data_IF_850241684572
#
_entry.id   IF_850241684572
#
_cell.length_a   1.000
_cell.length_b   1.000
_cell.length_c   1.000
_cell.angle_alpha   90.00
_cell.angle_beta   90.00
_cell.angle_gamma   90.00
#
_symmetry.space_group_name_H-M   'P 1'
#
loop_
_entity.id
_entity.type
_entity.pdbx_description
1 polymer ?
#
# COMPACT_ATOMS: atom_id res chain seq x y z
N UNK A 1 12.77 63.16 -25.76
CA UNK A 1 13.16 63.94 -26.97
C UNK A 1 14.72 63.55 -26.69
N UNK A 2 15.53 63.20 -27.40
CA UNK A 2 17.55 63.50 -27.75
C UNK A 2 18.08 63.96 -26.54
N UNK A 3 19.12 63.79 -25.64
CA UNK A 3 20.42 62.76 -26.50
C UNK A 3 21.69 62.84 -25.80
N UNK A 4 22.53 61.79 -25.87
CA UNK A 4 23.59 61.72 -25.46
C UNK A 4 24.16 61.16 -24.36
N UNK A 5 25.47 60.06 -24.89
CA UNK A 5 26.35 59.89 -25.67
C UNK A 5 27.26 60.89 -25.92
N UNK A 6 28.54 60.95 -25.82
CA UNK A 6 29.53 59.58 -25.61
C UNK A 6 30.64 59.84 -24.26
N UNK A 7 31.89 59.16 -24.53
CA UNK A 7 32.73 58.92 -25.18
C UNK A 7 33.49 58.01 -24.36
N UNK A 8 34.87 57.60 -24.59
CA UNK A 8 36.07 56.36 -24.48
C UNK A 8 37.12 57.06 -24.21
N UNK A 9 37.97 56.35 -23.19
CA UNK A 9 39.46 55.79 -23.07
C UNK A 9 40.31 56.72 -22.49
N UNK A 10 41.88 56.68 -22.10
CA UNK A 10 42.30 55.28 -22.20
C UNK A 10 44.27 55.51 -21.86
N UNK A 11 44.56 55.05 -20.73
CA UNK A 11 45.81 54.44 -20.58
C UNK A 11 46.70 54.81 -19.58
N UNK A 12 47.86 54.39 -19.06
CA UNK A 12 48.88 54.44 -18.50
C UNK A 12 49.14 55.34 -17.00
N UNK A 13 49.95 54.55 -16.36
CA UNK A 13 50.38 54.84 -15.04
C UNK A 13 50.52 53.34 -14.13
N UNK A 14 51.79 53.22 -14.11
CA UNK A 14 52.57 51.95 -13.73
C UNK A 14 53.53 52.13 -12.52
N UNK A 15 53.33 51.20 -11.66
CA UNK A 15 54.11 51.13 -10.40
C UNK A 15 54.15 49.06 -9.68
N UNK A 16 55.09 48.90 -9.27
CA UNK A 16 55.48 47.68 -8.92
C UNK A 16 55.49 48.02 -7.08
N UNK A 17 55.14 47.09 -6.48
CA UNK A 17 55.63 46.45 -5.18
C UNK A 17 55.93 45.06 -5.33
N UNK A 18 57.05 44.62 -4.58
CA UNK A 18 56.59 42.86 -4.63
C UNK A 18 56.99 42.38 -2.98
N UNK A 19 55.99 41.25 -2.90
CA UNK A 19 55.94 40.87 -1.48
C UNK A 19 55.61 39.06 -1.61
N UNK A 20 56.92 38.71 -1.53
CA UNK A 20 56.33 36.73 -1.33
C UNK A 20 56.47 36.29 -0.42
N UNK A 21 55.76 35.31 0.13
CA UNK A 21 54.95 34.73 1.16
C UNK A 21 55.00 33.21 0.45
N UNK A 22 55.76 32.50 1.27
CA UNK A 22 55.87 30.97 1.27
C UNK A 22 54.59 30.20 2.61
N UNK A 23 54.21 29.17 1.68
CA UNK A 23 53.20 28.28 2.70
C UNK A 23 54.18 27.61 3.38
N UNK A 24 53.75 27.26 4.88
CA UNK A 24 54.45 26.05 5.51
C UNK A 24 54.84 25.00 5.27
N UNK A 25 55.41 23.78 5.54
CA UNK A 25 54.82 22.62 5.37
C UNK A 25 54.76 21.73 6.93
N UNK A 26 53.70 20.65 6.64
CA UNK A 26 52.91 20.11 8.19
C UNK A 26 52.57 18.48 8.18
N UNK A 27 53.85 17.80 7.90
CA UNK A 27 53.80 16.31 8.30
C UNK A 27 53.43 15.69 7.06
N UNK A 28 53.85 14.42 7.39
CA UNK A 28 54.04 13.13 6.56
C UNK A 28 52.83 11.62 6.92
N UNK A 29 52.85 10.97 5.76
CA UNK A 29 52.05 9.88 6.09
C UNK A 29 51.33 9.22 4.64
N UNK A 30 52.72 8.36 4.24
CA UNK A 30 51.86 7.30 3.03
C UNK A 30 51.71 6.10 3.54
N UNK A 31 50.87 5.10 3.33
CA UNK A 31 50.58 4.73 1.90
C UNK A 31 49.13 4.40 1.22
N UNK A 32 49.01 4.50 -0.19
CA UNK A 32 47.91 4.31 -0.83
C UNK A 32 47.38 3.56 -0.99
N UNK A 33 46.02 3.03 -0.25
CA UNK A 33 45.18 2.02 -0.88
C UNK A 33 44.47 2.08 -2.34
N UNK A 34 45.13 1.31 -3.10
CA UNK A 34 44.60 0.75 -4.44
C UNK A 34 43.43 0.18 -4.64
N UNK A 35 42.03 0.80 -5.09
CA UNK A 35 40.66 -0.12 -4.99
C UNK A 35 39.27 0.99 -5.30
N UNK A 36 39.68 1.54 -6.57
CA UNK A 36 38.31 2.22 -6.65
C UNK A 36 37.08 1.51 -7.36
N UNK A 37 36.74 1.16 -6.30
CA UNK A 37 34.81 0.63 -6.54
C UNK A 37 33.86 1.71 -6.95
N UNK A 38 34.08 1.45 -7.98
CA UNK A 38 33.23 1.86 -9.17
C UNK A 38 32.28 0.82 -9.34
N UNK A 39 30.74 1.08 -8.40
CA UNK A 39 29.92 0.80 -8.35
C UNK A 39 28.76 1.14 -9.36
N UNK A 40 28.55 0.87 -10.49
CA UNK A 40 27.70 1.08 -11.49
C UNK A 40 26.15 0.78 -10.53
N UNK A 41 25.43 1.57 -9.76
CA UNK A 41 23.98 1.60 -9.22
C UNK A 41 23.13 1.04 -10.41
N UNK A 42 23.09 0.76 -11.55
CA UNK A 42 21.80 0.27 -12.11
C UNK A 42 21.38 -0.91 -11.54
N UNK A 43 20.34 -1.02 -10.43
CA UNK A 43 19.57 -2.09 -10.34
C UNK A 43 19.87 -3.40 -11.33
N UNK A 44 20.43 -4.54 -11.60
CA UNK A 44 20.24 -5.56 -12.47
C UNK A 44 19.20 -6.51 -11.62
N UNK A 45 19.01 -7.26 -13.03
CA UNK A 45 18.08 -8.81 -12.30
C UNK A 45 19.52 -9.59 -11.94
N UNK A 46 19.66 -9.78 -10.97
CA UNK A 46 20.17 -11.57 -10.24
C UNK A 46 19.26 -12.77 -10.55
N UNK A 47 20.10 -13.50 -11.18
CA UNK A 47 19.52 -15.08 -11.31
C UNK A 47 20.75 -15.73 -11.85
N UNK A 48 20.64 -16.93 -11.66
CA UNK A 48 21.89 -18.12 -11.96
C UNK A 48 21.52 -19.13 -12.88
N UNK A 49 22.47 -20.02 -13.53
CA UNK A 49 22.22 -21.37 -14.20
C UNK A 49 22.72 -21.89 -14.84
N UNK A 50 22.84 -23.30 -14.61
CA UNK A 50 23.31 -24.18 -14.55
C UNK A 50 24.39 -24.12 -16.10
N UNK A 51 25.43 -24.38 -16.03
CA UNK A 51 26.79 -24.39 -17.23
C UNK A 51 25.56 -24.44 -18.39
N UNK A 52 26.36 -24.11 -19.44
CA UNK A 52 25.67 -24.31 -20.99
C UNK A 52 24.27 -24.32 -21.25
N UNK A 53 23.30 -23.34 -20.58
CA UNK A 53 22.06 -22.72 -20.69
C UNK A 53 21.88 -21.49 -20.70
N UNK A 54 20.82 -20.92 -20.78
CA UNK A 54 20.08 -20.17 -21.06
C UNK A 54 18.57 -20.06 -20.79
N UNK A 55 18.84 -19.25 -19.65
CA UNK A 55 17.17 -19.56 -18.94
C UNK A 55 17.11 -17.95 -18.29
N UNK A 56 16.94 -16.83 -19.61
CA UNK A 56 17.12 -15.60 -18.97
C UNK A 56 15.38 -14.84 -18.16
N UNK A 57 14.95 -14.37 -17.18
CA UNK A 57 14.13 -13.97 -16.63
C UNK A 57 13.34 -13.29 -17.41
N UNK A 58 11.75 -12.90 -16.86
CA UNK A 58 11.18 -11.97 -18.16
C UNK A 58 11.24 -10.81 -17.81
N UNK A 59 11.14 -10.05 -18.59
CA UNK A 59 11.48 -8.14 -18.34
C UNK A 59 10.05 -8.18 -17.62
N UNK A 60 10.73 -7.76 -16.58
CA UNK A 60 9.28 -7.07 -15.30
C UNK A 60 9.22 -5.83 -15.12
N UNK A 61 8.30 -5.02 -15.47
CA UNK A 61 8.47 -3.75 -14.82
C UNK A 61 8.10 -3.39 -13.38
N UNK A 62 9.07 -3.35 -12.54
CA UNK A 62 8.92 -2.86 -11.06
C UNK A 62 10.20 -2.10 -10.61
N UNK A 63 10.53 -1.75 -9.97
CA UNK A 63 11.46 -1.14 -9.12
C UNK A 63 12.52 -2.30 -8.71
N UNK A 64 11.85 -2.88 -7.35
CA UNK A 64 11.89 -4.27 -6.85
C UNK A 64 11.36 -5.44 -6.97
N UNK A 65 11.85 -6.68 -7.55
CA UNK A 65 10.88 -7.66 -7.13
C UNK A 65 12.40 -8.89 -6.99
N UNK A 66 10.84 -9.80 -6.21
CA UNK A 66 12.14 -11.48 -5.66
C UNK A 66 11.34 -12.11 -6.68
N UNK A 67 11.60 -13.58 -6.80
CA UNK A 67 10.89 -15.11 -6.79
C UNK A 67 11.09 -15.90 -5.73
N UNK A 68 11.05 -16.45 -5.61
CA UNK A 68 11.64 -17.57 -4.89
C UNK A 68 10.28 -18.89 -4.52
N UNK A 69 10.88 -20.03 -3.79
CA UNK A 69 10.33 -21.37 -3.43
C UNK A 69 9.99 -20.87 -1.83
N UNK A 70 8.81 -21.30 -1.65
CA UNK A 70 8.18 -21.18 -0.39
C UNK A 70 8.27 -21.95 0.72
N UNK A 71 8.57 -23.08 0.83
CA UNK A 71 9.25 -24.60 1.31
C UNK A 71 10.56 -24.83 1.21
N UNK A 72 11.34 -24.45 0.77
CA UNK A 72 12.87 -24.31 0.98
C UNK A 72 13.43 -22.67 1.20
N UNK A 73 12.86 -21.27 0.83
CA UNK A 73 13.11 -20.34 0.51
C UNK A 73 13.96 -20.13 -0.63
N UNK A 74 14.31 -21.08 -1.35
CA UNK A 74 15.65 -21.13 -2.67
C UNK A 74 14.80 -19.43 -3.44
N UNK A 75 15.84 -18.33 -3.42
CA UNK A 75 15.30 -17.47 -4.67
C UNK A 75 16.09 -18.00 -5.77
N UNK A 76 15.44 -17.72 -6.60
CA UNK A 76 15.71 -18.23 -8.48
C UNK A 76 16.53 -16.99 -9.27
N UNK A 77 15.23 -15.71 -8.62
CA UNK A 77 15.79 -14.34 -9.38
C UNK A 77 15.27 -13.21 -8.74
N UNK A 78 15.85 -12.22 -8.51
CA UNK A 78 15.27 -11.06 -7.81
C UNK A 78 15.90 -9.88 -8.65
N UNK A 79 15.40 -8.57 -8.40
CA UNK A 79 16.61 -7.43 -9.13
C UNK A 79 16.18 -6.35 -7.60
N UNK A 80 17.28 -5.90 -7.25
CA UNK A 80 16.90 -4.42 -6.10
C UNK A 80 16.21 -5.25 -5.06
N UNK A 81 16.32 -6.69 -4.35
CA UNK A 81 15.01 -6.99 -3.47
C UNK A 81 15.16 -6.47 -2.39
N UNK A 82 16.11 -5.86 -1.46
CA UNK A 82 15.92 -5.28 -0.51
C UNK A 82 16.10 -4.03 -0.04
N UNK A 83 15.67 -3.04 -1.60
CA UNK A 83 15.64 -1.65 -1.45
C UNK A 83 14.26 -1.41 -0.89
N UNK A 84 14.58 -0.64 0.44
CA UNK A 84 13.68 0.00 1.05
C UNK A 84 12.56 1.17 0.15
N UNK A 85 11.37 0.57 0.31
CA UNK A 85 10.25 1.02 0.17
C UNK A 85 9.21 1.50 0.30
N UNK A 86 7.78 1.84 0.29
CA UNK A 86 6.30 2.21 0.81
C UNK A 86 5.60 0.92 0.47
N UNK A 87 5.15 -0.32 1.47
CA UNK A 87 4.74 -1.49 0.92
C UNK A 87 2.88 -1.58 0.51
N UNK A 88 2.51 0.38 0.59
CA UNK A 88 1.41 0.44 0.43
C UNK A 88 0.60 -1.02 1.27
N UNK A 89 -0.75 -1.11 0.68
CA UNK A 89 -1.53 -2.67 1.14
C UNK A 89 -1.07 -3.85 1.33
N UNK A 90 -0.08 -3.98 0.56
CA UNK A 90 0.52 -5.76 0.79
C UNK A 90 1.19 -5.64 2.28
N UNK A 91 1.38 -4.88 3.45
CA UNK A 91 1.46 -4.94 4.59
C UNK A 91 0.34 -5.18 5.51
N UNK A 92 -0.43 -5.20 4.61
CA UNK A 92 -1.88 -5.97 5.36
C UNK A 92 -1.81 -7.65 5.56
N UNK A 93 -0.68 -8.22 5.29
CA UNK A 93 -0.40 -9.76 5.35
C UNK A 93 0.56 -9.64 6.45
N UNK A 94 1.09 -8.66 6.68
CA UNK A 94 2.23 -8.38 8.11
C UNK A 94 0.93 -8.36 9.52
N UNK A 95 -0.09 -7.69 9.19
CA UNK A 95 -1.32 -7.37 10.30
C UNK A 95 -1.96 -8.64 10.45
N UNK A 96 -2.49 -9.38 9.29
CA UNK A 96 -2.97 -10.22 9.43
C UNK A 96 -2.15 -11.65 10.08
N UNK A 97 -0.83 -12.19 9.59
CA UNK A 97 0.49 -12.79 10.69
C UNK A 97 0.20 -12.25 11.71
N UNK A 98 0.18 -10.78 12.49
CA UNK A 98 0.33 -10.65 13.40
C UNK A 98 -0.48 -10.71 14.54
N UNK A 99 -1.93 -10.65 13.81
CA UNK A 99 -3.15 -11.03 14.70
C UNK A 99 -4.07 -11.88 14.80
N UNK A 100 -3.85 -13.08 13.63
CA UNK A 100 -4.68 -13.85 13.06
C UNK A 100 -4.57 -14.63 14.52
N UNK A 101 -3.77 -15.40 15.43
CA UNK A 101 -3.55 -16.67 16.10
C UNK A 101 -3.81 -15.88 17.49
N UNK A 102 -4.19 -13.94 17.59
CA UNK A 102 -3.77 -13.49 18.66
C UNK A 102 -5.85 -12.96 18.82
N UNK A 103 -7.12 -12.84 17.87
CA UNK A 103 -7.94 -12.71 18.10
C UNK A 103 -9.14 -13.61 17.67
N UNK A 104 -9.43 -14.29 18.84
CA UNK A 104 -10.44 -15.38 18.62
C UNK A 104 -11.32 -14.59 17.47
N UNK A 105 -11.36 -15.95 16.42
CA UNK A 105 -11.98 -15.80 14.97
C UNK A 105 -13.30 -15.45 15.41
N UNK A 106 -14.40 -15.98 16.23
CA UNK A 106 -15.81 -16.15 16.20
C UNK A 106 -16.33 -14.94 17.40
N UNK A 107 -15.40 -14.24 18.14
CA UNK A 107 -15.72 -13.28 18.81
C UNK A 107 -15.79 -11.89 17.74
N UNK A 108 -16.33 -11.30 18.47
CA UNK A 108 -17.40 -9.95 17.57
C UNK A 108 -16.19 -8.55 17.92
N UNK A 109 -16.04 -7.55 17.37
CA UNK A 109 -15.65 -6.05 17.52
C UNK A 109 -16.65 -5.44 17.14
N UNK A 110 -17.29 -4.42 17.95
CA UNK A 110 -18.10 -3.20 17.55
C UNK A 110 -17.36 -1.68 16.75
N UNK A 111 -16.73 -1.70 15.41
CA UNK A 111 -15.83 -0.62 14.97
C UNK A 111 -16.16 0.96 15.63
N UNK A 112 -15.23 1.73 15.17
CA UNK A 112 -15.12 3.31 16.19
C UNK A 112 -15.13 3.90 14.66
N UNK A 113 -15.60 5.21 14.90
CA UNK A 113 -15.50 6.37 14.27
C UNK A 113 -14.41 6.07 13.33
N UNK A 114 -12.96 6.07 14.21
CA UNK A 114 -11.44 5.97 13.43
C UNK A 114 -11.82 4.82 12.34
N UNK A 115 -12.08 3.90 13.13
CA UNK A 115 -12.08 2.67 11.86
C UNK A 115 -13.07 3.12 10.38
N UNK A 116 -13.83 3.55 10.43
CA UNK A 116 -14.70 3.74 9.50
C UNK A 116 -14.33 5.20 8.79
N UNK A 117 -14.05 5.61 9.33
CA UNK A 117 -13.15 7.27 8.66
C UNK A 117 -11.51 6.68 7.74
N UNK A 118 -10.68 6.22 8.28
CA UNK A 118 -10.26 5.57 7.22
C UNK A 118 -9.95 6.08 5.56
N UNK A 119 -8.93 6.67 5.34
CA UNK A 119 -8.85 7.49 3.84
C UNK A 119 -8.55 5.68 2.95
N UNK A 120 -8.96 6.32 1.64
CA UNK A 120 -8.95 5.19 0.73
C UNK A 120 -10.26 3.96 0.81
N UNK A 121 -9.94 2.94 0.22
CA UNK A 121 -10.55 1.41 0.19
C UNK A 121 -11.13 0.98 1.47
N UNK A 122 -12.31 0.95 1.67
CA UNK A 122 -13.18 0.30 2.61
C UNK A 122 -14.25 -0.58 2.38
N UNK A 123 -14.81 -1.61 3.33
CA UNK A 123 -15.60 -2.36 2.71
C UNK A 123 -16.88 -2.04 3.16
N UNK A 124 -16.69 -1.03 4.13
CA UNK A 124 -18.13 -0.49 4.52
C UNK A 124 -19.04 -0.49 5.95
N UNK A 125 -17.88 -0.93 7.02
CA UNK A 125 -18.01 -1.10 8.52
C UNK A 125 -19.18 0.23 8.67
N UNK A 126 -19.88 -0.01 10.05
CA UNK A 126 -20.77 0.94 10.34
C UNK A 126 -19.95 1.19 11.65
N UNK A 127 -19.94 2.10 12.40
CA UNK A 127 -19.75 2.94 14.22
C UNK A 127 -20.61 1.59 14.63
N UNK A 128 -20.07 1.26 16.02
CA UNK A 128 -21.42 0.81 16.62
C UNK A 128 -21.71 -0.60 16.34
N UNK A 129 -21.38 -1.00 15.13
CA UNK A 129 -22.40 -2.03 14.47
C UNK A 129 -21.19 -3.53 14.67
N UNK A 130 -21.60 -4.29 15.44
CA UNK A 130 -20.79 -5.37 15.68
C UNK A 130 -20.27 -6.39 14.17
N UNK A 131 -19.23 -6.94 14.47
CA UNK A 131 -18.91 -8.41 13.27
C UNK A 131 -17.96 -8.79 13.81
N UNK A 132 -17.99 -9.94 13.01
CA UNK A 132 -17.44 -11.16 13.61
C UNK A 132 -15.79 -11.15 13.30
N UNK A 133 -14.75 -11.41 13.84
CA UNK A 133 -13.49 -10.88 13.18
C UNK A 133 -13.20 -11.77 12.42
N UNK A 134 -13.25 -13.27 12.12
CA UNK A 134 -12.85 -13.46 10.92
C UNK A 134 -13.20 -13.05 9.74
N UNK A 135 -14.89 -12.39 9.90
CA UNK A 135 -14.65 -11.34 8.44
C UNK A 135 -14.34 -10.32 8.20
N UNK A 136 -13.44 -9.65 9.42
CA UNK A 136 -12.95 -8.71 9.74
C UNK A 136 -11.58 -9.08 8.85
N UNK A 137 -11.18 -10.29 9.39
CA UNK A 137 -9.96 -10.37 8.02
C UNK A 137 -10.26 -10.68 7.16
N UNK A 138 -11.54 -11.12 6.60
CA UNK A 138 -11.76 -11.46 5.19
C UNK A 138 -11.56 -10.39 4.28
N UNK A 139 -12.46 -9.23 5.17
CA UNK A 139 -12.63 -7.64 4.54
C UNK A 139 -11.63 -6.87 4.39
N UNK A 140 -10.10 -7.49 5.58
CA UNK A 140 -9.21 -6.96 5.40
C UNK A 140 -8.10 -7.14 3.73
N UNK A 141 -8.51 -8.74 3.65
CA UNK A 141 -7.30 -9.46 2.86
C UNK A 141 -8.02 -9.51 1.30
N UNK A 142 -9.40 -9.52 1.00
CA UNK A 142 -9.79 -9.87 -0.33
C UNK A 142 -10.61 -8.43 -0.61
N UNK A 143 -11.08 -7.45 0.00
CA UNK A 143 -11.28 -6.10 -0.09
C UNK A 143 -9.84 -5.26 0.27
N UNK A 144 -8.87 -5.55 0.75
CA UNK A 144 -8.16 -4.31 1.28
C UNK A 144 -8.83 -3.43 2.40
N UNK A 145 -10.23 -3.52 2.92
CA UNK A 145 -10.39 -2.86 3.42
C UNK A 145 -9.57 -2.00 4.34
N UNK A 146 -9.27 -0.53 4.40
CA UNK A 146 -8.72 0.29 5.48
C UNK A 146 -9.37 0.37 7.38
N UNK A 147 -10.77 0.67 7.11
CA UNK A 147 -11.66 0.14 8.60
C UNK A 147 -11.39 -1.19 8.61
N UNK A 148 -11.47 -2.09 8.12
CA UNK A 148 -11.44 -3.45 8.41
C UNK A 148 -9.97 -3.80 9.05
N UNK A 149 -8.62 -3.07 8.63
CA UNK A 149 -7.35 -3.35 9.23
C UNK A 149 -7.32 -2.39 10.56
N UNK A 150 -8.24 -1.42 10.31
CA UNK A 150 -8.22 -0.59 11.44
C UNK A 150 -8.91 -1.20 12.56
N UNK A 151 -10.16 -1.67 12.52
CA UNK A 151 -10.84 -2.24 13.39
C UNK A 151 -10.27 -3.58 13.93
N UNK A 152 -9.51 -4.31 13.06
CA UNK A 152 -9.11 -5.53 14.06
C UNK A 152 -7.68 -5.06 14.45
N UNK A 153 -6.77 -3.77 14.21
CA UNK A 153 -6.04 -3.08 15.53
C UNK A 153 -6.65 -2.48 16.69
N UNK A 154 -7.81 -2.08 16.29
CA UNK A 154 -8.52 -1.34 17.49
C UNK A 154 -9.02 -2.72 18.87
N UNK A 155 -9.53 -3.92 17.96
CA UNK A 155 -10.17 -5.27 18.69
C UNK A 155 -8.60 -5.98 19.61
N UNK A 156 -7.42 -5.61 19.07
CA UNK A 156 -6.13 -6.05 20.05
C UNK A 156 -5.85 -5.14 20.88
N UNK A 157 -6.50 -4.33 21.12
CA UNK A 157 -6.18 -3.07 22.12
C UNK A 157 -5.30 -2.18 21.80
N UNK A 158 -5.69 -1.71 20.33
CA UNK A 158 -5.49 -0.35 19.86
C UNK A 158 -4.41 -0.25 18.98
N UNK A 159 -3.88 0.89 18.32
CA UNK A 159 -2.75 0.68 16.96
C UNK A 159 -1.49 0.65 17.86
N UNK A 160 -1.16 1.12 18.71
CA UNK A 160 0.36 1.28 19.35
C UNK A 160 0.54 -0.15 19.98
N UNK A 161 -0.07 -1.30 20.65
CA UNK A 161 -0.21 -2.20 20.55
C UNK A 161 0.17 -3.30 19.19
N UNK A 162 -0.83 -3.07 18.19
CA UNK A 162 -0.93 -3.43 17.03
C UNK A 162 0.40 -2.90 16.31
N UNK A 163 1.00 -1.85 16.14
CA UNK A 163 2.49 -1.80 15.61
C UNK A 163 3.74 -2.34 16.52
N UNK A 164 3.52 -3.03 17.42
CA UNK A 164 4.46 -2.95 18.36
C UNK A 164 4.30 -4.82 18.37
N UNK A 165 3.23 -5.47 18.06
CA UNK A 165 2.98 -6.55 17.72
C UNK A 165 3.53 -6.93 16.15
N UNK A 166 3.14 -6.30 15.06
CA UNK A 166 4.16 -6.17 13.77
C UNK A 166 5.22 -5.74 13.95
N UNK A 167 5.61 -4.95 14.36
CA UNK A 167 6.96 -4.85 14.23
C UNK A 167 7.59 -5.85 14.78
N UNK A 168 7.51 -6.64 15.87
CA UNK A 168 7.99 -7.89 16.45
C UNK A 168 8.17 -9.16 15.94
N UNK A 169 6.39 -9.10 15.40
CA UNK A 169 6.29 -10.32 14.11
C UNK A 169 7.55 -10.14 13.14
N UNK A 170 8.00 -9.08 12.66
CA UNK A 170 8.30 -9.13 11.40
C UNK A 170 9.97 -9.12 11.57
N UNK A 171 10.49 -8.72 12.42
CA UNK A 171 11.56 -9.27 13.46
C UNK A 171 11.40 -10.91 13.52
N UNK A 172 10.41 -11.24 13.98
CA UNK A 172 10.30 -13.05 14.32
C UNK A 172 10.66 -13.58 13.07
N UNK A 173 10.00 -12.97 11.80
CA UNK A 173 9.91 -13.80 10.67
C UNK A 173 11.04 -13.56 9.83
N UNK A 174 12.36 -12.64 10.45
CA UNK A 174 13.41 -12.28 9.81
C UNK A 174 12.84 -11.29 8.57
N UNK A 175 12.01 -10.96 8.74
CA UNK A 175 11.85 -9.30 8.05
C UNK A 175 12.53 -7.88 7.96
N UNK A 176 13.54 -7.96 8.70
CA UNK A 176 14.27 -6.81 9.41
C UNK A 176 14.23 -5.54 8.81
N UNK A 177 14.10 -5.19 7.43
CA UNK A 177 14.10 -4.25 6.65
C UNK A 177 12.89 -3.19 7.09
N UNK A 178 11.96 -4.48 7.05
CA UNK A 178 10.47 -3.63 7.87
C UNK A 178 10.27 -2.81 8.79
N UNK A 179 9.51 -1.57 8.52
CA UNK A 179 8.92 -0.66 9.16
C UNK A 179 7.00 -0.61 9.62
N UNK A 180 6.23 -1.09 10.32
CA UNK A 180 5.34 -0.47 10.10
C UNK A 180 4.98 0.25 10.73
N UNK A 181 3.45 1.42 10.80
CA UNK A 181 4.03 2.99 11.18
C UNK A 181 1.93 3.11 10.96
N UNK A 182 1.24 2.26 10.07
CA UNK A 182 0.31 2.12 9.69
C UNK A 182 -0.41 0.31 10.34
N UNK A 183 -1.77 -0.33 10.45
CA UNK A 183 -2.52 -1.38 10.02
C UNK A 183 -2.21 -1.48 8.77
N UNK A 184 -2.70 -0.64 7.87
CA UNK A 184 -3.23 -0.86 6.38
C UNK A 184 -2.79 -0.50 5.73
N UNK A 185 -1.08 0.15 6.07
CA UNK A 185 0.24 0.18 4.54
C UNK A 185 -0.35 1.20 4.11
N UNK A 186 -1.03 2.40 4.78
CA UNK A 186 -1.34 3.49 3.73
C UNK A 186 -0.04 4.34 3.55
N UNK A 187 0.24 5.57 3.33
CA UNK A 187 1.42 6.25 3.46
C UNK A 187 2.17 7.15 4.41
N UNK A 188 2.66 6.93 5.29
CA UNK A 188 3.00 7.98 6.29
C UNK A 188 4.64 7.74 6.42
N UNK A 189 5.21 8.73 7.15
CA UNK A 189 6.82 8.38 7.07
C UNK A 189 7.03 7.28 8.10
N UNK A 190 8.60 6.73 7.85
CA UNK A 190 9.07 5.86 8.21
C UNK A 190 8.58 4.67 7.87
N UNK A 191 7.24 4.43 7.55
CA UNK A 191 6.76 2.97 6.56
C UNK A 191 6.77 2.54 5.50
N UNK A 192 7.94 1.32 5.87
CA UNK A 192 8.98 1.08 5.11
C UNK A 192 8.50 -0.52 4.93
N UNK A 193 9.16 -1.01 3.58
CA UNK A 193 9.55 -2.62 3.42
C UNK A 193 10.51 -2.81 2.41
N UNK A 194 10.89 -3.97 2.26
CA UNK A 194 11.42 -4.49 0.96
C UNK A 194 10.49 -5.84 0.15
N UNK A 195 11.41 -6.08 -1.30
CA UNK A 195 10.48 -7.04 -1.83
C UNK A 195 11.17 -8.35 -0.74
N UNK A 196 12.19 -8.92 -0.97
CA UNK A 196 12.78 -9.56 0.18
C UNK A 196 11.98 -9.87 1.59
N UNK A 197 11.51 -8.73 2.11
CA UNK A 197 10.79 -8.96 3.39
C UNK A 197 9.23 -9.00 3.29
N UNK A 198 8.85 -8.72 2.06
CA UNK A 198 7.44 -9.01 1.91
C UNK A 198 6.88 -10.18 0.85
N UNK A 199 7.89 -10.90 0.66
CA UNK A 199 7.83 -12.11 0.14
C UNK A 199 8.07 -13.21 1.70
N UNK A 200 9.05 -12.69 2.09
CA UNK A 200 9.16 -13.26 3.42
C UNK A 200 7.51 -13.73 4.60
N UNK A 201 7.38 -12.64 4.65
CA UNK A 201 5.66 -11.99 4.97
C UNK A 201 4.76 -12.96 4.36
N UNK A 202 4.54 -13.06 3.17
CA UNK A 202 3.60 -13.82 2.81
C UNK A 202 3.76 -15.37 2.23
N UNK A 203 5.17 -16.02 2.60
CA UNK A 203 5.46 -17.33 2.70
C UNK A 203 4.79 -17.40 4.25
N UNK A 204 5.12 -16.92 5.40
CA UNK A 204 4.46 -16.95 6.49
C UNK A 204 2.83 -17.33 6.49
N UNK A 205 2.15 -16.15 5.80
CA UNK A 205 0.63 -16.05 5.72
C UNK A 205 -0.18 -17.10 4.64
N UNK A 206 0.63 -17.81 3.74
CA UNK A 206 0.14 -19.07 3.25
C UNK A 206 0.44 -19.93 3.71
N UNK A 207 1.32 -20.07 4.80
CA UNK A 207 1.19 -21.19 5.79
C UNK A 207 0.21 -21.15 7.18
N UNK A 208 -0.19 -20.33 7.31
CA UNK A 208 -1.40 -19.99 8.02
C UNK A 208 -2.96 -20.69 7.28
N UNK A 209 -3.04 -21.67 7.64
CA UNK A 209 -4.18 -22.11 6.95
C UNK A 209 -5.95 -21.12 7.15
N UNK A 210 -6.03 -20.32 7.48
CA UNK A 210 -7.29 -19.30 7.91
C UNK A 210 -7.04 -18.35 7.00
N UNK A 211 -5.74 -17.83 7.10
CA UNK A 211 -5.08 -17.14 5.57
C UNK A 211 -5.31 -17.50 4.47
N UNK A 212 -4.82 -18.88 4.11
CA UNK A 212 -4.73 -19.72 3.30
C UNK A 212 -5.90 -19.71 2.83
N UNK A 213 -7.21 -19.94 3.33
CA UNK A 213 -8.62 -19.98 3.13
C UNK A 213 -9.13 -18.42 2.75
N UNK A 214 -8.82 -17.25 3.19
CA UNK A 214 -9.07 -16.30 2.70
C UNK A 214 -8.90 -15.69 1.56
N UNK A 215 -6.93 -16.00 0.88
CA UNK A 215 -6.27 -15.84 0.08
C UNK A 215 -7.44 -16.66 -1.08
N UNK A 216 -7.97 -17.46 -0.77
CA UNK A 216 -8.20 -18.55 -1.89
C UNK A 216 -10.33 -18.23 -2.06
N UNK A 217 -10.19 -17.68 -1.15
CA UNK A 217 -12.05 -17.07 -1.35
C UNK A 217 -12.55 -16.27 -2.32
N UNK A 218 -13.22 -16.62 -3.90
CA UNK A 218 -13.48 -15.77 -4.85
C UNK A 218 -14.51 -14.17 -4.36
N UNK A 219 -15.34 -14.64 -3.14
CA UNK A 219 -16.52 -14.02 -3.05
C UNK A 219 -17.08 -14.83 -1.52
N UNK A 220 -17.36 -13.60 -0.94
CA UNK A 220 -18.18 -14.25 0.30
C UNK A 220 -19.31 -13.17 1.59
N UNK A 221 -20.22 -13.73 2.06
CA UNK A 221 -21.30 -12.48 2.55
C UNK A 221 -20.57 -12.46 3.91
N UNK A 222 -20.54 -11.46 4.72
CA UNK A 222 -20.05 -11.09 5.76
C UNK A 222 -21.16 -10.51 6.54
N UNK A 223 -21.51 -10.85 7.50
CA UNK A 223 -23.21 -10.14 8.53
C UNK A 223 -23.20 -9.54 9.94
N UNK A 224 -23.12 -8.79 10.35
CA UNK A 224 -23.74 -7.81 11.75
C UNK A 224 -24.54 -8.92 12.61
N UNK A 225 -24.28 -9.98 13.71
CA UNK A 225 -24.97 -11.19 14.22
C UNK A 225 -26.11 -10.48 15.10
N UNK A 226 -25.85 -8.73 15.16
CA UNK A 226 -27.05 -8.05 16.39
C UNK A 226 -27.90 -7.17 15.13
N UNK A 227 -27.43 -7.02 13.78
CA UNK A 227 -28.20 -6.21 12.87
C UNK A 227 -28.70 -6.64 11.54
N UNK A 228 -28.22 -8.23 11.25
CA UNK A 228 -28.84 -8.71 9.87
C UNK A 228 -27.47 -7.83 8.92
N UNK A 229 -27.11 -7.01 9.48
CA UNK A 229 -26.51 -6.18 8.17
C UNK A 229 -25.19 -6.71 7.33
N UNK A 230 -26.05 -8.12 6.12
CA UNK A 230 -25.22 -8.33 4.92
C UNK A 230 -24.33 -6.86 4.47
N UNK A 231 -23.03 -7.72 4.31
CA UNK A 231 -22.39 -7.31 2.76
C UNK A 231 -21.53 -7.95 2.23
N UNK A 232 -21.06 -7.78 1.28
CA UNK A 232 -21.03 -9.28 0.08
C UNK A 232 -18.79 -8.21 0.22
N UNK A 233 -18.39 -9.25 -0.12
CA UNK A 233 -17.18 -9.28 -0.35
C UNK A 233 -16.52 -9.77 -1.21
N UNK A 234 -15.27 -9.57 -2.08
CA UNK A 234 -15.04 -9.50 -3.37
C UNK A 234 -13.34 -9.89 -3.45
N UNK A 235 -12.65 -10.89 -3.87
CA UNK A 235 -11.05 -10.62 -3.59
C UNK A 235 -10.23 -9.55 -5.07
N UNK A 236 -9.87 -8.77 -4.63
CA UNK A 236 -9.24 -8.20 -5.85
C UNK A 236 -8.20 -8.86 -6.73
N UNK A 237 -7.82 -10.11 -6.30
CA UNK A 237 -6.57 -10.68 -6.51
C UNK A 237 -7.80 -11.42 -8.32
N UNK A 238 -6.61 -10.36 -8.94
CA UNK A 238 -6.98 -11.07 -10.48
C UNK A 238 -6.57 -12.73 -10.85
N UNK A 239 -5.32 -13.34 -10.04
CA UNK A 239 -4.43 -14.66 -10.37
C UNK A 239 -6.29 -15.66 -10.24
N UNK A 240 -6.77 -15.02 -8.64
CA UNK A 240 -8.01 -15.84 -8.36
C UNK A 240 -9.20 -15.83 -9.75
N UNK A 241 -9.37 -14.86 -10.12
CA UNK A 241 -10.47 -14.56 -10.65
C UNK A 241 -10.15 -14.53 -12.04
N UNK A 242 -9.01 -14.98 -12.59
CA UNK A 242 -9.18 -15.97 -13.92
C UNK A 242 -8.36 -17.30 -13.98
N UNK A 243 -8.71 -17.79 -12.43
CA UNK A 243 -8.17 -19.51 -12.36
C UNK A 243 -7.46 -19.71 -12.71
N UNK A 244 -6.07 -19.39 -12.56
CA UNK A 244 -4.67 -19.64 -12.30
C UNK A 244 -4.35 -20.66 -12.29
N UNK A 245 -3.82 -21.50 -12.96
CA UNK A 245 -3.31 -23.24 -12.67
C UNK A 245 -2.51 -23.10 -11.23
N UNK A 246 -2.72 -23.68 -10.36
CA UNK A 246 -2.04 -23.88 -8.73
C UNK A 246 -2.60 -23.03 -8.07
N UNK A 247 -3.42 -21.43 -8.36
CA UNK A 247 -3.23 -20.88 -7.11
C UNK A 247 -3.41 -20.34 -5.65
N UNK A 248 -2.63 -19.97 -5.02
CA UNK A 248 -2.74 -20.13 -3.85
C UNK A 248 -3.65 -18.58 -3.29
N UNK A 249 -2.82 -17.60 -3.72
CA UNK A 249 -2.82 -16.34 -3.05
C UNK A 249 -2.35 -15.09 -3.53
N UNK A 250 -2.94 -14.16 -3.70
CA UNK A 250 -2.22 -12.33 -3.83
C UNK A 250 -2.61 -11.80 -3.06
N UNK A 251 -2.01 -10.67 -2.45
CA UNK A 251 -2.40 -9.47 -2.04
C UNK A 251 -1.80 -8.39 -2.80
N UNK A 252 -2.95 -7.27 -3.17
CA UNK A 252 -2.39 -6.13 -4.04
C UNK A 252 -2.37 -5.18 -3.21
N UNK A 253 -1.63 -3.32 -3.59
CA UNK A 253 -1.19 -2.46 -2.59
C UNK A 253 -1.33 -1.43 -4.05
N UNK A 254 -1.92 -0.40 -3.66
CA UNK A 254 -1.51 0.76 -4.23
C UNK A 254 -1.65 2.02 -3.34
N UNK A 255 -0.32 3.08 -2.95
CA UNK A 255 -0.44 4.56 -2.33
C UNK A 255 -0.21 5.35 -3.49
N UNK A 256 0.01 7.04 -3.74
CA UNK A 256 1.14 8.10 -4.21
C UNK A 256 2.11 7.38 -4.11
N UNK A 257 2.42 7.40 -3.01
CA UNK A 257 3.96 7.17 -2.56
C UNK A 257 4.61 5.88 -2.99
N UNK A 258 4.15 4.78 -2.62
CA UNK A 258 4.29 3.25 -3.34
C UNK A 258 4.44 3.41 -5.17
N UNK A 259 3.42 3.57 -5.44
CA UNK A 259 3.06 2.78 -6.51
C UNK A 259 2.34 2.32 -6.43
N UNK A 260 2.14 1.03 -7.48
CA UNK A 260 1.53 -0.42 -7.06
C UNK A 260 2.36 -1.17 -6.43
N UNK A 261 2.08 -2.04 -6.03
CA UNK A 261 2.71 -3.07 -5.07
C UNK A 261 2.12 -4.75 -5.09
N UNK A 262 2.39 -5.77 -5.14
CA UNK A 262 2.38 -7.37 -5.07
C UNK A 262 2.89 -7.95 -4.13
N UNK A 263 2.36 -8.92 -3.70
CA UNK A 263 2.64 -10.31 -3.02
C UNK A 263 2.34 -11.60 -3.98
N UNK A 264 2.06 -12.41 -4.15
CA UNK A 264 1.67 -13.41 -4.69
C UNK A 264 2.76 -14.69 -4.58
N UNK A 265 1.35 -16.01 -4.47
CA UNK A 265 1.81 -17.63 -4.17
C UNK A 265 1.70 -18.46 -5.27
N UNK A 266 1.54 -19.58 -5.36
CA UNK A 266 0.84 -20.29 -6.44
C UNK A 266 1.82 -21.79 -6.73
N UNK A 267 1.36 -22.96 -6.88
CA UNK A 267 2.30 -24.25 -6.88
C UNK A 267 2.03 -24.20 -8.29
N UNK A 268 3.31 -24.26 -8.69
CA UNK A 268 3.70 -24.76 -10.09
C UNK A 268 4.88 -25.53 -10.51
N UNK A 269 5.05 -25.89 -11.25
CA UNK A 269 6.02 -26.99 -11.62
C UNK A 269 6.56 -28.22 -10.36
N UNK A 270 5.54 -28.43 -9.65
CA UNK A 270 6.20 -28.89 -8.57
C UNK A 270 6.30 -28.56 -7.19
N UNK A 271 6.34 -26.82 -6.88
CA UNK A 271 7.00 -26.02 -6.11
C UNK A 271 5.80 -24.98 -5.97
N UNK A 272 5.60 -24.92 -4.78
CA UNK A 272 4.86 -23.78 -3.82
C UNK A 272 6.06 -22.73 -4.25
N UNK A 273 5.51 -21.71 -5.13
CA UNK A 273 6.23 -20.51 -5.66
C UNK A 273 5.85 -19.40 -4.83
N UNK A 274 6.68 -18.40 -4.15
CA UNK A 274 5.89 -16.68 -3.77
C UNK A 274 7.11 -15.77 -4.64
N UNK A 275 6.24 -14.82 -4.38
CA UNK A 275 6.89 -13.67 -4.93
C UNK A 275 6.68 -12.22 -4.41
N UNK A 276 7.25 -11.13 -4.85
CA UNK A 276 6.48 -9.83 -4.00
C UNK A 276 7.80 -8.70 -5.17
N UNK A 277 6.98 -7.67 -5.48
CA UNK A 277 7.15 -7.07 -6.21
C UNK A 277 6.58 -5.37 -5.89
N UNK A 278 7.61 -4.46 -5.93
CA UNK A 278 7.41 -3.22 -5.46
C UNK A 278 7.91 -1.83 -6.41
N UNK A 279 6.44 -0.95 -6.68
CA UNK A 279 6.45 0.07 -7.31
C UNK A 279 6.71 -0.76 -8.86
N UNK A 280 5.35 -1.31 -8.93
CA UNK A 280 5.47 -1.72 -10.20
C UNK A 280 4.55 -0.62 -11.52
N UNK A 281 4.62 -0.99 -12.89
CA UNK A 281 4.12 -0.53 -13.69
C UNK A 281 2.35 -1.02 -13.53
N UNK A 282 1.32 -0.19 -14.71
CA UNK A 282 0.00 -0.90 -14.38
C UNK A 282 -0.47 -2.08 -14.87
N UNK A 283 0.45 -2.95 -15.43
CA UNK A 283 0.26 -4.51 -15.70
C UNK A 283 0.57 -5.72 -14.50
N UNK A 284 0.47 -5.03 -13.33
CA UNK A 284 1.27 -5.50 -12.26
C UNK A 284 0.62 -7.31 -11.68
N UNK A 285 -0.58 -7.69 -12.53
CA UNK A 285 -1.24 -8.64 -12.70
C UNK A 285 -0.65 -10.12 -13.54
N UNK A 286 0.11 -9.57 -14.02
CA UNK A 286 1.02 -10.25 -14.96
C UNK A 286 2.24 -10.60 -14.83
N UNK A 287 2.57 -10.13 -13.42
CA UNK A 287 3.93 -10.35 -13.12
C UNK A 287 4.25 -11.71 -12.34
N UNK A 288 3.57 -11.93 -11.42
CA UNK A 288 3.34 -13.26 -11.28
C UNK A 288 3.23 -14.46 -11.86
N UNK A 289 2.38 -14.40 -12.60
CA UNK A 289 2.34 -15.19 -13.77
C UNK A 289 3.62 -15.49 -14.39
N UNK A 290 4.12 -14.59 -15.24
CA UNK A 290 5.57 -14.43 -15.98
C UNK A 290 6.92 -14.95 -14.82
N UNK A 291 6.36 -14.71 -13.46
CA UNK A 291 7.77 -15.26 -12.99
C UNK A 291 7.59 -16.64 -12.26
N UNK A 292 6.60 -17.02 -12.01
CA UNK A 292 5.93 -18.97 -11.29
C UNK A 292 6.14 -19.65 -12.65
N UNK A 293 5.46 -19.13 -14.22
CA UNK A 293 5.19 -19.59 -15.50
C UNK A 293 7.22 -20.08 -15.73
N UNK A 294 7.62 -18.97 -15.61
CA UNK A 294 9.22 -18.82 -15.91
C UNK A 294 9.90 -20.09 -14.82
N UNK A 295 10.25 -19.38 -13.80
CA UNK A 295 10.38 -20.75 -12.80
C UNK A 295 10.44 -22.22 -12.93
N UNK A 296 9.04 -22.40 -13.05
CA UNK A 296 8.22 -23.42 -13.49
C UNK A 296 8.92 -24.72 -14.87
N UNK A 297 9.24 -23.96 -15.85
CA UNK A 297 9.63 -24.10 -17.16
C UNK A 297 11.06 -24.13 -16.97
N UNK A 298 11.77 -23.82 -16.52
CA UNK A 298 13.42 -23.78 -15.95
C UNK A 298 13.90 -24.44 -14.83
N UNK A 299 13.21 -24.96 -13.75
CA UNK A 299 13.63 -25.42 -13.03
C UNK A 299 14.67 -26.35 -12.78
N UNK A 300 15.15 -27.07 -13.60
CA UNK A 300 15.82 -28.40 -13.72
C UNK A 300 17.49 -27.95 -14.03
N UNK A 301 17.09 -26.69 -14.79
CA UNK A 301 18.39 -25.59 -15.51
C UNK A 301 18.81 -24.36 -14.64
N UNK A 302 17.88 -23.81 -13.82
CA UNK A 302 18.13 -22.98 -12.59
C UNK A 302 18.86 -23.53 -11.03
N UNK A 303 19.66 -22.09 -10.51
CA UNK A 303 20.28 -22.22 -9.46
C UNK A 303 19.79 -21.30 -8.39
N UNK A 304 19.65 -22.11 -7.22
CA UNK A 304 19.24 -20.60 -6.04
C UNK A 304 20.57 -19.74 -6.02
N UNK A 305 20.05 -18.04 -5.93
CA UNK A 305 20.90 -17.45 -6.07
C UNK A 305 21.16 -16.86 -4.34
N UNK A 306 20.44 -17.71 -3.67
CA UNK A 306 20.20 -16.86 -1.94
C UNK A 306 19.01 -18.14 -1.64
N UNK A 307 18.76 -17.53 -0.16
CA UNK A 307 17.30 -18.24 0.56
C UNK A 307 16.86 -17.09 1.11
N UNK A 308 15.57 -16.84 1.37
CA UNK A 308 14.57 -16.45 1.70
C UNK A 308 14.75 -16.21 3.63
N UNK A 309 14.91 -15.28 4.40
CA UNK A 309 15.10 -15.26 5.86
C UNK A 309 14.17 -16.40 6.47
N UNK A 310 14.90 -17.26 7.48
CA UNK A 310 13.94 -18.53 8.00
C UNK A 310 13.27 -17.91 9.44
N UNK A 311 11.96 -18.04 9.24
CA UNK A 311 10.99 -17.32 10.70
C UNK A 311 11.70 -18.29 12.43
N UNK A 312 11.68 -17.22 13.06
CA UNK A 312 12.05 -18.25 14.69
C UNK A 312 10.68 -18.88 15.37
N UNK A 313 10.39 -19.70 15.86
CA UNK A 313 9.60 -20.10 16.52
C UNK A 313 9.06 -19.13 17.35
N UNK A 314 7.39 -19.18 17.04
CA UNK A 314 6.27 -17.83 18.02
C UNK A 314 6.31 -18.88 19.55
N UNK A 315 6.65 -18.18 20.82
CA UNK A 315 6.80 -18.56 21.72
C UNK A 315 5.80 -17.93 22.65
N UNK A 316 4.86 -17.10 22.24
CA UNK A 316 4.18 -16.13 22.51
C UNK A 316 2.64 -16.34 22.58
N UNK A 317 1.81 -17.50 22.58
CA UNK A 317 0.64 -17.04 21.76
C UNK A 317 -0.34 -17.49 22.85
N UNK A 318 -1.08 -16.74 22.88
CA UNK A 318 -2.23 -17.33 23.52
C UNK A 318 -3.45 -16.11 23.02
N UNK A 319 -4.35 -16.83 22.43
CA UNK A 319 -5.46 -16.08 22.09
C UNK A 319 -6.21 -14.81 22.92
N UNK A 320 -7.10 -13.99 22.47
CA UNK A 320 -7.41 -13.06 23.60
C UNK A 320 -9.01 -12.82 22.63
N UNK A 321 -10.01 -12.70 23.41
CA UNK A 321 -11.30 -12.14 22.89
C UNK A 321 -11.34 -10.44 22.25
N UNK A 322 -11.85 -10.59 21.63
CA UNK A 322 -12.10 -9.26 20.70
C UNK A 322 -11.92 -8.14 21.83
N UNK A 323 -11.22 -6.90 22.28
CA UNK A 323 -11.49 -5.99 23.11
C UNK A 323 -12.11 -5.03 22.97
N UNK A 324 -13.50 -5.41 23.55
CA UNK A 324 -14.74 -4.27 23.60
C UNK A 324 -14.00 -2.99 24.05
N UNK A 325 -13.52 -1.75 23.22
CA UNK A 325 -13.65 -0.70 23.81
C UNK A 325 -14.91 -0.54 24.43
N UNK A 326 -15.29 -0.10 25.62
CA UNK A 326 -15.93 0.71 26.81
C UNK A 326 -15.98 1.94 26.42
N UNK A 327 -17.50 2.46 26.13
CA UNK A 327 -17.42 3.90 25.88
C UNK A 327 -17.27 4.44 26.82
N UNK A 328 -15.57 4.96 27.34
CA UNK A 328 -15.33 6.03 28.35
C UNK A 328 -16.24 7.62 27.22
N UNK A 329 -17.26 7.63 27.16
CA UNK A 329 -17.59 8.39 26.36
C UNK A 329 -19.18 8.73 26.54
N UNK A 330 -19.02 9.41 27.70
CA UNK A 330 -20.50 9.67 28.68
C UNK A 330 -20.93 10.94 27.36
N UNK A 331 -22.00 11.49 27.45
CA UNK A 331 -22.67 11.98 25.83
C UNK A 331 -21.97 13.47 26.21
N UNK A 332 -21.06 13.92 24.59
CA UNK A 332 -20.69 14.75 24.77
C UNK A 332 -22.04 15.82 24.62
N UNK A 333 -21.87 16.62 25.54
CA UNK A 333 -23.14 18.12 25.63
C UNK A 333 -23.20 18.75 24.29
N UNK A 334 -24.17 18.78 23.48
CA UNK A 334 -24.70 19.78 22.61
C UNK A 334 -24.65 18.39 21.45
N UNK A 335 -24.77 17.27 21.16
CA UNK A 335 -25.30 16.48 19.91
C UNK A 335 -26.46 16.55 19.77
N UNK A 336 -27.64 16.44 20.76
CA UNK A 336 -29.07 16.80 20.64
C UNK A 336 -29.57 17.86 20.06
N UNK A 337 -28.75 18.94 19.98
CA UNK A 337 -29.40 20.08 19.08
C UNK A 337 -29.01 20.07 17.62
N UNK A 338 -28.19 19.31 17.29
CA UNK A 338 -27.95 19.05 15.62
C UNK A 338 -28.92 18.41 15.13
N UNK A 339 -29.62 17.89 15.99
CA UNK A 339 -30.85 16.25 15.45
C UNK A 339 -32.26 17.34 15.58
N UNK A 340 -32.49 18.15 16.46
CA UNK A 340 -33.67 18.78 16.52
C UNK A 340 -33.49 20.42 15.59
N UNK A 341 -32.62 20.83 15.13
CA UNK A 341 -32.51 21.46 14.16
C UNK A 341 -32.38 20.97 12.68
N UNK A 342 -32.79 19.68 12.50
CA UNK A 342 -32.80 18.69 11.23
C UNK A 342 -34.52 18.08 11.35
N UNK A 343 -35.44 18.08 12.52
CA UNK A 343 -36.42 17.56 12.88
C UNK A 343 -37.52 18.92 12.62
N UNK A 344 -37.40 19.61 12.64
CA UNK A 344 -38.42 21.16 12.79
C UNK A 344 -38.96 21.37 10.94
N UNK A 345 -38.34 20.58 10.23
CA UNK A 345 -38.86 20.90 8.63
C UNK A 345 -39.57 19.93 8.20
N UNK A 346 -40.86 20.12 8.95
CA UNK A 346 -41.42 18.88 8.56
C UNK A 346 -43.14 18.66 9.37
N UNK A 347 -43.78 19.46 8.82
CA UNK A 347 -45.54 19.53 9.44
C UNK A 347 -45.81 20.93 8.99
N UNK A 348 -46.87 20.91 7.57
CA UNK A 348 -48.20 21.50 7.58
C UNK A 348 -48.46 23.06 7.69
N UNK A 349 -49.80 23.45 7.45
CA UNK A 349 -49.77 24.96 6.64
C UNK A 349 -50.58 25.62 7.70
N UNK A 350 -50.44 27.08 7.69
CA UNK A 350 -51.82 28.30 6.79
C UNK A 350 -51.21 29.91 7.19
N UNK A 351 -52.16 30.24 5.93
CA UNK A 351 -51.98 31.40 6.33
C UNK A 351 -51.32 32.93 6.86
N UNK A 352 -50.27 33.48 5.97
CA UNK A 352 -50.92 34.93 5.55
C UNK A 352 -50.16 35.92 6.96
N UNK A 353 -49.34 36.88 6.30
CA UNK A 353 -49.18 38.36 6.16
C UNK A 353 -47.83 38.78 6.77
N UNK A 354 -47.74 40.05 6.15
CA UNK A 354 -47.00 41.11 6.76
C UNK A 354 -45.19 41.50 5.84
N UNK A 355 -45.51 42.17 5.67
CA UNK A 355 -43.56 42.28 4.84
C UNK A 355 -42.85 42.47 5.54
N UNK A 356 -41.73 42.03 5.81
CA UNK A 356 -40.16 42.84 6.08
C UNK A 356 -39.06 42.08 5.65
N UNK A 357 -38.29 43.12 4.48
CA UNK A 357 -37.71 42.78 3.62
C UNK A 357 -35.85 42.37 4.18
N UNK A 358 -35.67 41.95 2.97
CA UNK A 358 -34.23 41.75 2.63
C UNK A 358 -32.61 41.69 3.83
N UNK A 359 -31.82 40.72 3.26
CA UNK A 359 -30.64 40.81 2.87
C UNK A 359 -29.93 39.26 2.95
N UNK A 360 -30.44 38.42 2.14
CA UNK A 360 -29.61 37.12 1.40
C UNK A 360 -29.97 36.58 0.34
N UNK A 361 -29.60 37.62 -0.73
CA UNK A 361 -28.78 37.44 -1.95
C UNK A 361 -28.03 37.66 -2.69
N UNK A 362 -27.12 36.33 -3.12
CA UNK A 362 -26.12 36.70 -4.03
C UNK A 362 -25.42 35.15 -3.98
N UNK A 363 -25.12 34.41 -3.28
CA UNK A 363 -24.47 33.36 -3.62
C UNK A 363 -25.39 31.71 -4.20
N UNK A 364 -26.45 31.95 -3.87
CA UNK A 364 -27.26 30.25 -5.09
C UNK A 364 -27.49 30.49 -6.54
N UNK A 365 -27.42 31.79 -6.81
CA UNK A 365 -28.18 31.79 -8.48
C UNK A 365 -27.12 31.27 -9.17
N UNK A 366 -25.71 31.16 -9.02
CA UNK A 366 -24.46 31.08 -9.63
C UNK A 366 -23.93 29.10 -10.28
N UNK A 367 -24.68 28.48 -9.47
CA UNK A 367 -24.63 26.87 -9.30
C UNK A 367 -25.63 26.73 -10.56
N UNK A 368 -26.61 26.93 -10.75
CA UNK A 368 -27.65 26.57 -11.56
C UNK A 368 -27.22 26.94 -13.05
N UNK A 369 -26.57 28.25 -13.08
CA UNK A 369 -26.09 28.20 -14.73
C UNK A 369 -24.94 27.61 -15.09
N UNK A 370 -23.93 27.11 -14.49
CA UNK A 370 -22.60 26.82 -14.51
C UNK A 370 -23.32 25.06 -15.04
N UNK A 371 -24.04 24.44 -14.25
CA UNK A 371 -23.99 23.49 -14.78
C UNK A 371 -24.61 23.11 -16.00
N UNK A 372 -25.68 24.18 -16.52
CA UNK A 372 -26.08 23.67 -17.84
C UNK A 372 -25.20 23.85 -18.88
N UNK A 373 -24.34 25.14 -18.71
CA UNK A 373 -23.15 25.24 -19.99
C UNK A 373 -22.30 24.27 -20.21
N UNK A 374 -22.00 23.26 -18.76
CA UNK A 374 -21.09 22.62 -18.79
C UNK A 374 -21.68 20.82 -19.45
N UNK A 375 -23.15 20.58 -19.58
CA UNK A 375 -23.74 19.92 -20.02
C UNK A 375 -24.10 20.23 -21.66
N UNK A 376 -24.30 21.24 -22.23
CA UNK A 376 -24.10 21.69 -23.61
C UNK A 376 -22.95 21.32 -24.41
N UNK A 377 -21.83 21.76 -23.61
CA UNK A 377 -20.45 21.83 -24.15
C UNK A 377 -20.09 20.27 -23.97
N UNK A 378 -20.29 19.34 -23.32
CA UNK A 378 -19.67 18.18 -22.95
C UNK A 378 -20.60 17.73 -24.60
N UNK A 379 -21.95 17.95 -24.70
CA UNK A 379 -22.79 17.05 -26.22
C UNK A 379 -22.03 17.75 -27.30
N UNK A 380 -21.71 18.74 -27.44
CA UNK A 380 -21.24 19.67 -28.72
C UNK A 380 -19.78 18.99 -28.94
N UNK A 381 -19.20 18.63 -27.93
CA UNK A 381 -17.71 17.71 -27.97
C UNK A 381 -18.16 16.87 -28.19
N UNK A 382 -18.72 15.98 -27.41
CA UNK A 382 -19.06 14.14 -28.55
C UNK A 382 -19.65 14.41 -29.78
N UNK A 383 -20.44 15.40 -30.34
CA UNK A 383 -20.76 15.28 -31.77
C UNK A 383 -19.70 15.61 -32.76
N UNK A 384 -18.86 16.25 -32.28
CA UNK A 384 -17.73 17.00 -33.05
C UNK A 384 -16.50 15.52 -33.00
N UNK A 385 -16.00 14.72 -32.27
CA UNK A 385 -15.56 13.41 -32.37
C UNK A 385 -15.95 12.51 -33.00
N UNK A 386 -17.47 11.99 -33.54
CA UNK A 386 -17.98 10.96 -34.06
C UNK A 386 -18.17 11.82 -35.74
N UNK A 387 -17.65 12.45 -36.22
CA UNK A 387 -17.85 12.96 -37.75
C UNK A 387 -16.74 13.14 -38.89
N UNK A 388 -15.50 12.54 -38.17
CA UNK A 388 -14.11 12.45 -38.94
C UNK A 388 -14.06 10.86 -39.10
N UNK A 389 -14.49 10.12 -40.40
CA UNK A 389 -14.19 8.79 -40.93
C UNK A 389 -15.00 8.57 -42.16
N UNK A 390 -15.35 9.46 -43.39
CA UNK A 390 -15.84 9.19 -44.28
C UNK A 390 -15.88 10.07 -45.63
N UNK A 391 -14.69 9.95 -46.10
CA UNK A 391 -14.68 10.22 -47.60
C UNK A 391 -12.93 9.62 -47.58
#
# INVERSE_FOLDING_TARGET
MRSGIWTVGAVAGMALFLGSILPAAAVDSDPTPGSSFSISETPTVQFEAKPGRYVRPPQVVAQSWIVADAETGEIFASKDPDRRLPPASTLKMLTAVSLIDRLEGDSTFAPTLQDINQPGTKIGLRAGTPFVVSDLFAGMIMNSGNDAASALANAYGGWDNTLAIMNSEAARLGATNTHAVTPNGLDKNDQVSTSTDLATIFRAAIDIPEIRKILATKEQWMESPTTGRKMKLYNRNAMLQWDYPGHIGAKTGYTSRAGNTLVAASERGGRTLVMAAMRTGMKMNTIAPRLFDWVASNDKDLVAIGTLPQSQPRTDLQAIPAIAMEQEGGPVPGQEELLQVAGVLGTDSTSDSGQAAATASTYVVMAALGGTALIVLAVIYRRRRTGIDST
#
